data_IF_149538982245
#
_entry.id   IF_149538982245
#
_cell.length_a   1.000
_cell.length_b   1.000
_cell.length_c   1.000
_cell.angle_alpha   90.00
_cell.angle_beta   90.00
_cell.angle_gamma   90.00
#
_symmetry.space_group_name_H-M   'P 1'
#
loop_
_entity.id
_entity.type
_entity.pdbx_description
1 polymer ?
#
# COMPACT_ATOMS: atom_id res chain seq x y z
N UNK A 1 26.50 39.33 12.62
CA UNK A 1 25.03 39.34 13.56
C UNK A 1 24.89 37.68 13.37
N UNK A 2 25.41 37.00 14.83
CA UNK A 2 25.52 35.39 14.51
C UNK A 2 24.32 35.20 15.85
N UNK A 3 23.12 34.90 15.19
CA UNK A 3 21.56 34.42 16.32
C UNK A 3 22.08 33.49 17.84
N UNK A 4 21.96 33.86 18.23
CA UNK A 4 22.07 33.36 19.96
C UNK A 4 21.21 32.66 20.54
N UNK A 5 20.39 31.71 19.01
CA UNK A 5 19.52 30.59 19.48
C UNK A 5 20.26 29.31 19.88
N UNK A 6 20.49 28.93 21.57
CA UNK A 6 20.49 28.04 21.88
C UNK A 6 19.89 26.37 21.18
N UNK A 7 20.83 25.91 19.91
CA UNK A 7 20.49 24.60 19.60
C UNK A 7 20.40 23.54 20.57
N UNK A 8 19.38 22.53 20.58
CA UNK A 8 19.60 21.69 21.41
C UNK A 8 19.92 20.58 20.84
N UNK A 9 20.40 19.49 21.14
CA UNK A 9 20.55 18.10 20.05
C UNK A 9 19.37 17.34 19.33
N UNK A 10 18.23 17.89 20.35
CA UNK A 10 17.06 17.42 19.54
C UNK A 10 16.66 18.24 18.56
N UNK A 11 17.02 18.88 18.84
CA UNK A 11 16.07 20.39 17.39
C UNK A 11 17.10 19.98 16.26
N UNK A 12 18.84 19.72 16.42
CA UNK A 12 19.67 19.54 15.79
C UNK A 12 19.35 18.58 14.53
N UNK A 13 18.70 17.41 15.55
CA UNK A 13 19.06 15.91 14.90
C UNK A 13 17.48 15.75 14.21
N UNK A 14 16.14 16.58 14.99
CA UNK A 14 15.20 16.71 13.49
C UNK A 14 15.49 17.99 12.57
N UNK A 15 16.55 18.59 12.59
CA UNK A 15 16.75 19.54 11.38
C UNK A 15 17.43 18.53 10.31
N UNK A 16 18.52 17.76 10.70
CA UNK A 16 18.90 16.85 10.05
C UNK A 16 18.55 15.52 9.85
N UNK A 17 17.20 15.28 10.04
CA UNK A 17 16.48 14.51 9.72
C UNK A 17 17.05 12.85 10.29
N UNK A 18 17.92 13.02 11.46
CA UNK A 18 18.71 11.85 11.91
C UNK A 18 18.44 11.37 13.39
N UNK A 19 19.16 10.33 13.92
CA UNK A 19 18.58 10.04 15.51
C UNK A 19 19.61 11.12 16.46
N UNK A 20 18.85 11.43 17.49
CA UNK A 20 19.44 12.16 18.53
C UNK A 20 20.91 11.51 19.20
N UNK A 21 20.46 10.30 19.04
CA UNK A 21 21.85 8.95 19.22
C UNK A 21 23.10 9.01 18.58
N UNK A 22 22.65 9.26 16.94
CA UNK A 22 24.08 9.67 16.31
C UNK A 22 24.82 11.07 16.19
N UNK A 23 23.83 12.14 16.78
CA UNK A 23 24.50 12.95 17.46
C UNK A 23 25.73 13.48 18.26
N UNK A 24 24.90 12.68 19.52
CA UNK A 24 25.72 12.04 20.93
C UNK A 24 26.54 11.28 20.93
N UNK A 25 26.66 9.96 20.30
CA UNK A 25 27.52 9.19 19.98
C UNK A 25 28.77 9.74 19.28
N UNK A 26 28.55 10.85 18.39
CA UNK A 26 29.71 11.77 17.50
C UNK A 26 30.36 12.47 18.57
N UNK A 27 29.58 13.15 19.40
CA UNK A 27 29.74 14.40 20.29
C UNK A 27 30.82 13.50 21.31
N UNK A 28 30.04 12.37 22.00
CA UNK A 28 30.98 11.40 22.75
C UNK A 28 32.54 10.82 21.96
N UNK A 29 32.75 10.30 21.17
CA UNK A 29 33.62 10.06 20.30
C UNK A 29 34.76 11.46 20.44
N UNK A 30 34.18 12.60 20.08
CA UNK A 30 34.68 13.73 20.38
C UNK A 30 35.40 14.65 21.81
N UNK A 31 35.19 13.25 23.21
CA UNK A 31 35.15 14.19 24.25
C UNK A 31 33.87 14.59 24.57
N UNK A 32 32.72 14.73 24.47
CA UNK A 32 31.84 16.21 24.68
C UNK A 32 30.97 14.86 25.13
N UNK A 33 30.72 14.91 26.27
CA UNK A 33 29.87 14.20 26.89
C UNK A 33 28.06 14.91 26.84
N UNK A 34 27.26 14.73 26.19
CA UNK A 34 26.12 15.33 25.89
C UNK A 34 24.96 14.36 26.11
N UNK A 35 23.56 15.20 26.27
CA UNK A 35 22.56 14.50 26.69
C UNK A 35 21.21 15.02 25.48
N UNK A 36 20.39 14.09 25.29
CA UNK A 36 19.69 14.75 24.15
C UNK A 36 18.74 16.45 24.12
N UNK A 37 18.72 16.65 25.71
CA UNK A 37 18.24 17.75 25.94
C UNK A 37 19.44 19.24 26.29
N UNK A 38 20.93 17.87 25.99
CA UNK A 38 22.28 19.25 25.82
C UNK A 38 21.66 20.63 25.32
N UNK A 39 22.47 21.52 24.96
CA UNK A 39 22.57 22.67 24.18
C UNK A 39 23.41 22.56 24.11
N UNK A 40 24.38 22.42 22.57
CA UNK A 40 25.68 23.24 21.55
C UNK A 40 25.82 24.27 21.24
N UNK A 41 27.18 24.95 22.08
CA UNK A 41 27.72 25.66 21.78
C UNK A 41 28.28 25.73 20.38
N UNK A 42 28.16 26.88 19.83
CA UNK A 42 28.58 26.83 18.26
C UNK A 42 29.94 26.14 17.94
N UNK A 43 30.60 26.03 18.73
CA UNK A 43 31.75 24.95 17.74
C UNK A 43 31.35 23.59 17.74
N UNK A 44 30.92 23.08 18.53
CA UNK A 44 30.49 21.81 19.07
C UNK A 44 29.28 22.05 17.91
N UNK A 45 28.47 22.59 17.70
CA UNK A 45 27.34 22.91 16.53
C UNK A 45 27.82 23.06 15.36
N UNK A 46 29.26 23.30 14.71
CA UNK A 46 29.60 23.75 13.53
C UNK A 46 30.35 21.95 13.22
N UNK A 47 30.95 21.45 14.44
CA UNK A 47 31.81 20.09 14.23
C UNK A 47 30.52 19.36 13.49
N UNK A 48 29.50 19.00 14.50
CA UNK A 48 28.32 17.98 14.01
C UNK A 48 28.02 18.26 12.66
N UNK A 49 27.31 19.87 12.72
CA UNK A 49 27.12 19.97 11.14
C UNK A 49 28.00 19.65 10.25
N UNK A 50 29.34 20.00 10.26
CA UNK A 50 30.54 19.65 9.34
C UNK A 50 30.67 18.27 8.58
N UNK A 51 30.12 17.17 9.96
CA UNK A 51 30.59 16.02 9.89
C UNK A 51 29.10 15.14 9.44
N UNK A 52 27.66 15.68 9.63
CA UNK A 52 26.66 15.17 8.89
C UNK A 52 26.28 15.86 7.83
N UNK A 53 26.78 16.74 7.83
CA UNK A 53 26.05 18.20 6.99
C UNK A 53 26.54 17.43 4.99
N UNK A 54 27.87 16.56 5.26
CA UNK A 54 28.40 15.37 4.08
C UNK A 54 27.09 14.52 3.75
N UNK A 55 26.85 13.55 5.01
CA UNK A 55 26.02 12.73 5.00
C UNK A 55 24.42 13.03 4.79
N UNK A 56 24.00 14.03 5.38
CA UNK A 56 22.71 14.69 4.74
C UNK A 56 22.63 14.44 2.93
N UNK A 57 23.53 14.42 2.85
CA UNK A 57 23.46 14.52 0.60
C UNK A 57 22.98 12.66 0.68
N UNK A 58 23.81 12.07 0.95
CA UNK A 58 23.96 10.68 0.54
C UNK A 58 22.66 9.94 1.41
N UNK A 59 22.22 10.17 2.42
CA UNK A 59 21.23 9.63 3.32
C UNK A 59 19.91 10.06 2.36
N UNK A 60 19.79 11.20 1.94
CA UNK A 60 17.91 11.52 1.65
C UNK A 60 18.33 11.05 -0.27
N UNK A 61 19.65 10.47 -0.88
CA UNK A 61 19.11 9.58 -2.07
C UNK A 61 19.07 8.20 -1.36
N UNK A 62 19.27 7.91 -0.66
CA UNK A 62 19.15 6.51 -0.16
C UNK A 62 17.29 6.10 0.34
N UNK A 63 17.02 7.07 0.91
CA UNK A 63 15.65 7.57 1.70
C UNK A 63 14.39 7.58 0.15
N UNK A 64 15.07 8.20 -0.97
CA UNK A 64 14.05 8.60 -1.94
C UNK A 64 14.19 7.23 -2.55
N UNK A 65 14.92 6.75 -2.97
CA UNK A 65 15.07 5.21 -4.07
C UNK A 65 13.99 4.32 -2.69
N UNK A 66 14.37 3.50 -1.69
CA UNK A 66 13.09 3.64 -0.56
C UNK A 66 12.06 3.64 -0.66
N UNK A 67 11.53 4.72 -0.74
CA UNK A 67 10.20 4.95 -1.13
C UNK A 67 9.67 4.57 -2.25
N UNK A 68 10.60 4.83 -3.53
CA UNK A 68 10.19 4.75 -4.52
C UNK A 68 9.90 3.26 -4.87
N UNK A 69 10.54 2.70 -4.71
CA UNK A 69 10.49 0.70 -4.45
C UNK A 69 9.07 0.41 -4.45
N UNK A 70 9.29 1.05 -2.54
CA UNK A 70 8.17 0.91 -1.69
C UNK A 70 6.49 1.44 -2.78
N UNK A 71 6.64 2.14 -3.21
CA UNK A 71 5.37 2.56 -4.43
C UNK A 71 5.26 1.59 -5.82
N UNK A 72 6.30 1.06 -5.96
CA UNK A 72 6.07 0.07 -7.20
C UNK A 72 5.72 -0.66 -6.83
N UNK A 73 5.90 -1.59 -5.75
CA UNK A 73 5.64 -2.65 -5.31
C UNK A 73 3.91 -2.93 -4.69
N UNK A 74 3.86 -1.93 -4.23
CA UNK A 74 2.19 -1.85 -4.60
C UNK A 74 1.30 -1.56 -5.02
N UNK A 75 1.59 -1.29 -6.51
CA UNK A 75 1.25 -0.80 -7.40
C UNK A 75 0.81 -1.83 -8.34
N UNK A 76 1.76 -2.94 -8.19
CA UNK A 76 1.65 -3.93 -8.92
C UNK A 76 1.25 -5.08 -7.83
N UNK A 77 0.94 -5.11 -7.20
CA UNK A 77 0.12 -6.15 -6.24
C UNK A 77 -1.61 -5.71 -6.54
N UNK A 78 -1.63 -4.06 -6.31
CA UNK A 78 -3.10 -3.98 -6.78
C UNK A 78 -3.37 -4.44 -8.04
N UNK A 79 -2.64 -3.82 -9.65
CA UNK A 79 -2.67 -4.81 -10.80
C UNK A 79 -3.25 -6.16 -10.64
N UNK A 80 -2.51 -6.84 -9.76
CA UNK A 80 -2.35 -8.32 -10.04
C UNK A 80 -3.78 -8.79 -9.11
N UNK A 81 -4.21 -8.30 -7.96
CA UNK A 81 -5.57 -8.46 -7.46
C UNK A 81 -6.64 -7.79 -8.47
N UNK A 82 -6.53 -7.15 -8.76
CA UNK A 82 -8.00 -6.20 -9.70
C UNK A 82 -8.23 -7.24 -10.78
N UNK A 83 -7.07 -8.02 -11.49
CA UNK A 83 -6.57 -8.25 -12.48
C UNK A 83 -7.71 -10.52 -12.35
N UNK A 84 -7.15 -10.76 -10.98
CA UNK A 84 -7.85 -11.91 -10.65
C UNK A 84 -9.47 -11.80 -10.19
N UNK A 85 -9.95 -10.88 -9.58
CA UNK A 85 -10.99 -10.06 -9.45
C UNK A 85 -11.78 -10.23 -10.70
N UNK A 86 -11.40 -9.36 -11.25
CA UNK A 86 -11.99 -9.19 -13.14
C UNK A 86 -12.23 -10.70 -13.77
N UNK A 87 -11.21 -11.66 -13.82
CA UNK A 87 -11.46 -13.02 -14.06
C UNK A 87 -12.34 -14.03 -13.09
N UNK A 88 -12.18 -13.72 -12.68
CA UNK A 88 -13.58 -14.98 -11.18
C UNK A 88 -15.02 -14.24 -11.55
N UNK A 89 -14.90 -12.89 -11.59
CA UNK A 89 -16.23 -12.16 -12.10
C UNK A 89 -16.90 -12.53 -13.07
N UNK A 90 -15.42 -12.55 -14.28
CA UNK A 90 -16.30 -13.03 -15.75
C UNK A 90 -16.47 -14.50 -15.76
N UNK A 91 -16.04 -15.76 -14.94
CA UNK A 91 -16.27 -16.67 -14.94
C UNK A 91 -17.75 -17.48 -14.14
N UNK A 92 -17.82 -16.16 -13.09
CA UNK A 92 -19.34 -16.30 -12.23
C UNK A 92 -20.19 -15.95 -13.16
N UNK A 93 -20.03 -14.88 -14.04
CA UNK A 93 -20.89 -14.38 -14.70
C UNK A 93 -21.12 -15.13 -15.77
N UNK A 94 -20.14 -15.77 -16.88
CA UNK A 94 -20.31 -17.32 -17.48
C UNK A 94 -21.24 -18.17 -16.83
N UNK A 95 -20.78 -18.89 -15.89
CA UNK A 95 -21.50 -19.74 -14.98
C UNK A 95 -23.17 -19.64 -15.26
N UNK A 96 -23.26 -18.72 -14.12
CA UNK A 96 -24.59 -18.27 -14.22
C UNK A 96 -25.45 -17.95 -15.57
N UNK A 97 -25.10 -17.60 -16.17
CA UNK A 97 -25.70 -17.63 -17.63
C UNK A 97 -25.74 -18.72 -18.48
N UNK A 98 -25.05 -19.64 -18.09
CA UNK A 98 -25.62 -20.98 -18.88
C UNK A 98 -26.31 -21.90 -17.85
N UNK A 99 -26.35 -21.38 -16.29
CA UNK A 99 -26.90 -22.21 -15.55
C UNK A 99 -28.64 -21.93 -16.24
N UNK A 100 -28.73 -20.23 -16.06
CA UNK A 100 -30.31 -19.86 -16.79
C UNK A 100 -30.50 -20.37 -17.77
N UNK A 101 -29.87 -20.23 -18.86
CA UNK A 101 -30.47 -21.06 -19.89
C UNK A 101 -30.54 -22.36 -20.29
N UNK A 102 -29.84 -23.33 -19.91
CA UNK A 102 -30.38 -24.34 -18.76
C UNK A 102 -31.63 -24.72 -18.49
N UNK A 103 -31.96 -23.62 -17.02
CA UNK A 103 -33.11 -23.62 -16.56
C UNK A 103 -34.68 -23.00 -17.40
N UNK A 104 -34.06 -22.38 -18.14
CA UNK A 104 -35.26 -21.46 -19.42
C UNK A 104 -35.29 -23.07 -20.27
N UNK A 105 -34.22 -23.93 -20.50
CA UNK A 105 -34.98 -24.65 -22.27
C UNK A 105 -35.33 -25.49 -20.99
N UNK A 106 -35.26 -26.35 -19.93
CA UNK A 106 -36.03 -27.16 -19.14
C UNK A 106 -37.39 -26.63 -19.08
N UNK A 107 -37.27 -25.54 -18.51
CA UNK A 107 -38.59 -24.93 -18.34
C UNK A 107 -40.13 -24.88 -19.53
N UNK A 108 -39.16 -24.68 -20.77
CA UNK A 108 -40.00 -24.84 -21.65
C UNK A 108 -40.07 -25.89 -22.49
N UNK A 109 -39.32 -27.19 -22.01
CA UNK A 109 -39.41 -28.15 -22.96
C UNK A 109 -40.54 -29.08 -21.39
N UNK A 110 -40.46 -28.89 -20.25
CA UNK A 110 -41.26 -29.30 -18.76
C UNK A 110 -42.84 -28.33 -19.98
N UNK A 111 -43.30 -27.09 -20.24
CA UNK A 111 -44.38 -26.95 -20.71
C UNK A 111 -44.66 -27.18 -21.89
N UNK A 112 -44.29 -27.84 -22.78
CA UNK A 112 -44.76 -28.11 -24.06
C UNK A 112 -45.14 -29.34 -23.76
N UNK A 113 -44.48 -30.22 -23.13
CA UNK A 113 -44.98 -31.82 -22.58
C UNK A 113 -46.08 -31.83 -21.40
N UNK A 114 -46.53 -30.81 -21.53
CA UNK A 114 -47.69 -30.89 -20.19
C UNK A 114 -48.74 -30.31 -21.25
N UNK A 115 -48.72 -29.55 -22.24
CA UNK A 115 -49.58 -28.73 -23.37
C UNK A 115 -49.69 -30.22 -24.13
N UNK A 116 -49.28 -30.55 -24.68
CA UNK A 116 -48.71 -32.02 -25.20
C UNK A 116 -50.35 -33.11 -24.63
N UNK A 117 -49.31 -33.43 -23.28
CA UNK A 117 -50.43 -34.18 -22.53
C UNK A 117 -51.59 -33.75 -21.93
N UNK A 118 -51.95 -32.68 -22.02
CA UNK A 118 -53.10 -32.11 -21.74
C UNK A 118 -54.16 -32.09 -22.97
N UNK A 119 -53.43 -31.85 -24.22
CA UNK A 119 -54.12 -31.97 -25.68
C UNK A 119 -54.72 -33.54 -25.66
N UNK A 120 -53.36 -34.00 -25.58
CA UNK A 120 -53.85 -36.00 -25.54
C UNK A 120 -55.04 -36.54 -24.39
N UNK A 121 -55.34 -35.85 -23.88
CA UNK A 121 -56.42 -36.15 -22.74
C UNK A 121 -57.48 -35.76 -22.76
N UNK A 122 -57.48 -34.71 -23.43
CA UNK A 122 -58.47 -33.99 -24.10
C UNK A 122 -59.24 -34.73 -25.50
N UNK A 123 -58.49 -34.79 -26.14
CA UNK A 123 -59.07 -35.84 -27.49
C UNK A 123 -59.17 -37.08 -27.12
N UNK A 124 -59.08 -37.47 -26.01
CA UNK A 124 -59.66 -38.89 -25.30
C UNK A 124 -60.98 -38.89 -24.72
N UNK A 125 -61.39 -37.30 -24.35
CA UNK A 125 -62.55 -37.44 -23.42
C UNK A 125 -63.75 -36.74 -24.66
N UNK A 126 -63.65 -36.89 -25.74
CA UNK A 126 -64.35 -36.11 -27.16
C UNK A 126 -64.79 -37.27 -27.77
N UNK A 127 -64.31 -38.69 -28.33
CA UNK A 127 -64.48 -39.59 -28.73
C UNK A 127 -65.37 -41.11 -27.52
#
# INVERSE_FOLDING_TARGET
MTSETPVKIFQLAKRLNMSHNDIISFLDKNGIIAKINTVLDEKSLNLVLSHFSDDVKKADGDRVEKVNLKKAEEEEKKKHELQKKSEEEARIYAEKARIKALKEETAIEEKEKQRLEEESRKAKEIE
#
